data_IF_656346420235
#
_entry.id   IF_656346420235
#
_cell.length_a   1.000
_cell.length_b   1.000
_cell.length_c   1.000
_cell.angle_alpha   90.00
_cell.angle_beta   90.00
_cell.angle_gamma   90.00
#
_symmetry.space_group_name_H-M   'P 1'
#
loop_
_entity.id
_entity.type
_entity.pdbx_description
1 polymer ?
#
# COMPACT_ATOMS: atom_id res chain seq x y z
N UNK A 1 -10.16 40.43 -10.24
CA UNK A 1 -11.08 39.47 -10.73
C UNK A 1 -10.17 38.15 -10.83
N UNK A 2 -10.69 37.11 -10.67
CA UNK A 2 -9.70 35.62 -11.10
C UNK A 2 -9.27 34.97 -9.65
N UNK A 3 -9.20 34.55 -8.66
CA UNK A 3 -8.98 33.54 -7.63
C UNK A 3 -8.16 32.19 -8.64
N UNK A 4 -7.01 31.54 -8.22
CA UNK A 4 -6.97 30.12 -8.17
C UNK A 4 -6.38 29.81 -7.41
N UNK A 5 -7.31 28.73 -6.63
CA UNK A 5 -6.69 28.07 -5.25
C UNK A 5 -6.59 26.86 -6.29
N UNK A 6 -5.06 26.33 -6.20
CA UNK A 6 -5.17 24.75 -6.72
C UNK A 6 -3.41 24.58 -5.73
N UNK A 7 -4.52 24.19 -4.44
CA UNK A 7 -3.83 22.56 -4.14
C UNK A 7 -2.59 22.02 -4.89
N UNK A 8 -1.40 22.27 -4.88
CA UNK A 8 -0.74 21.56 -4.24
C UNK A 8 0.29 20.89 -3.42
N UNK A 9 -0.41 21.08 -2.11
CA UNK A 9 -0.29 20.51 -0.77
C UNK A 9 -0.60 19.00 -0.84
N UNK A 10 0.52 18.55 -0.54
CA UNK A 10 0.37 17.28 -0.46
C UNK A 10 0.81 15.75 -1.15
N UNK A 11 1.31 16.00 -2.42
CA UNK A 11 2.14 14.53 -3.02
C UNK A 11 3.05 14.61 -3.44
N UNK A 12 4.60 13.67 -2.74
CA UNK A 12 4.42 13.23 -1.75
C UNK A 12 6.00 12.92 -1.66
N UNK A 13 6.04 13.42 0.06
CA UNK A 13 7.59 12.80 0.82
C UNK A 13 9.12 12.52 -0.11
N UNK A 14 9.75 13.49 -0.22
CA UNK A 14 11.12 13.17 0.55
C UNK A 14 11.74 12.09 -0.17
N UNK A 15 12.91 11.60 -0.90
CA UNK A 15 13.39 11.10 -1.29
C UNK A 15 13.94 10.56 0.00
N UNK A 16 13.79 9.43 0.59
CA UNK A 16 14.67 9.30 1.46
C UNK A 16 15.79 7.80 0.81
N UNK A 17 17.19 8.26 0.98
CA UNK A 17 18.09 7.57 0.33
C UNK A 17 18.59 6.17 1.82
N UNK A 18 17.47 4.94 1.53
CA UNK A 18 17.41 4.06 2.28
C UNK A 18 16.41 2.83 1.85
N UNK A 19 17.24 2.05 1.35
CA UNK A 19 16.76 0.39 0.55
C UNK A 19 15.42 0.56 -0.25
N UNK A 20 16.28 0.08 -1.40
CA UNK A 20 15.02 -0.65 -2.57
C UNK A 20 13.93 -1.28 -1.60
N UNK A 21 12.72 -0.87 -1.85
CA UNK A 21 11.86 -1.45 -1.07
C UNK A 21 11.68 -3.09 -1.69
N UNK A 22 11.19 -4.18 -1.35
CA UNK A 22 11.47 -5.61 -1.19
C UNK A 22 9.97 -5.49 -2.03
N UNK A 23 8.47 -4.91 -1.34
CA UNK A 23 7.74 -4.65 -2.33
C UNK A 23 6.86 -3.53 -2.43
N UNK A 24 5.65 -3.49 -3.07
CA UNK A 24 5.14 -2.08 -3.38
C UNK A 24 3.45 -2.48 -2.81
N UNK A 25 2.95 -1.79 -1.91
CA UNK A 25 0.90 -2.26 -2.14
C UNK A 25 0.34 -1.55 -2.89
N UNK A 26 -0.31 -2.30 -3.00
CA UNK A 26 -1.44 -2.29 -4.41
C UNK A 26 -3.03 -1.74 -4.01
N UNK A 27 -3.46 -2.32 -2.54
CA UNK A 27 -4.93 -1.91 -2.78
C UNK A 27 -5.40 -3.27 -1.60
N UNK A 28 -6.26 -2.90 -0.88
CA UNK A 28 -7.21 -3.73 -0.21
C UNK A 28 -8.25 -4.53 -0.91
N UNK A 29 -8.18 -5.90 -1.08
CA UNK A 29 -9.26 -6.57 -1.39
C UNK A 29 -9.95 -7.57 -0.73
N UNK A 30 -11.41 -7.37 -0.84
CA UNK A 30 -12.39 -7.71 -0.13
C UNK A 30 -12.70 -8.96 -0.56
N UNK A 31 -12.45 -9.64 0.69
CA UNK A 31 -13.21 -11.58 0.30
C UNK A 31 -14.82 -11.65 0.34
N UNK A 32 -15.17 -12.76 -0.01
CA UNK A 32 -16.46 -13.21 -0.03
C UNK A 32 -16.91 -13.29 1.71
N UNK A 33 -16.17 -13.03 2.52
CA UNK A 33 -16.53 -13.51 3.89
C UNK A 33 -16.61 -11.82 4.53
N UNK A 34 -16.34 -10.84 4.06
CA UNK A 34 -16.30 -9.63 3.94
C UNK A 34 -15.08 -9.05 4.46
N UNK A 35 -13.95 -9.59 4.52
CA UNK A 35 -12.45 -9.98 5.63
C UNK A 35 -12.19 -8.58 4.10
N UNK A 36 -11.00 -7.86 4.15
CA UNK A 36 -10.58 -7.10 3.67
C UNK A 36 -8.97 -7.46 3.69
N UNK A 37 -8.25 -7.93 2.85
CA UNK A 37 -6.88 -8.24 2.86
C UNK A 37 -5.91 -7.71 2.25
N UNK A 38 -4.76 -7.12 2.27
CA UNK A 38 -3.98 -5.93 1.78
C UNK A 38 -2.72 -7.14 0.70
N UNK A 39 -3.04 -6.60 -0.78
CA UNK A 39 -2.14 -6.91 -1.64
C UNK A 39 -0.61 -6.05 -1.83
N UNK A 40 -0.09 -6.61 -2.37
CA UNK A 40 1.24 -5.96 -2.38
C UNK A 40 2.55 -6.86 -4.11
N UNK A 41 2.69 -6.13 -5.00
CA UNK A 41 3.53 -6.66 -5.97
C UNK A 41 4.90 -7.12 -5.28
N UNK A 42 5.81 -7.59 -5.17
CA UNK A 42 7.13 -8.27 -5.19
C UNK A 42 7.70 -7.24 -6.06
N UNK A 43 8.87 -6.23 -5.65
CA UNK A 43 9.57 -5.55 -6.32
C UNK A 43 11.23 -5.83 -6.20
N UNK A 44 11.35 -6.70 -5.23
CA UNK A 44 12.44 -7.09 -5.11
C UNK A 44 13.33 -7.65 -6.12
N UNK A 45 13.91 -7.52 -6.68
CA UNK A 45 14.71 -8.14 -8.23
C UNK A 45 15.50 -9.08 -8.48
N UNK A 46 15.75 -9.57 -7.10
CA UNK A 46 17.41 -10.66 -6.66
C UNK A 46 15.79 -11.81 -5.99
N UNK A 47 14.85 -11.35 -5.69
CA UNK A 47 13.83 -12.19 -5.02
C UNK A 47 13.25 -13.31 -6.31
N UNK A 48 12.73 -14.85 -6.46
CA UNK A 48 12.44 -15.54 -7.09
C UNK A 48 11.05 -15.63 -7.61
N UNK A 49 10.10 -14.38 -6.56
CA UNK A 49 9.07 -14.07 -6.27
C UNK A 49 8.99 -12.44 -6.95
N UNK A 50 9.65 -12.08 -7.72
CA UNK A 50 9.55 -10.50 -8.12
C UNK A 50 8.60 -10.51 -9.19
N UNK A 51 7.81 -9.29 -9.15
CA UNK A 51 6.43 -9.18 -10.27
C UNK A 51 5.61 -9.92 -9.94
N UNK A 52 5.48 -10.86 -8.90
CA UNK A 52 4.28 -11.36 -8.43
C UNK A 52 3.21 -10.93 -7.12
N UNK A 53 2.00 -10.74 -7.32
CA UNK A 53 0.91 -10.34 -6.15
C UNK A 53 1.03 -10.90 -5.50
N UNK A 54 1.15 -10.91 -4.15
CA UNK A 54 1.04 -11.18 -2.71
C UNK A 54 -0.06 -11.01 -1.73
N UNK A 55 -0.19 -11.32 -0.53
CA UNK A 55 -0.35 -11.03 0.60
C UNK A 55 0.31 -10.40 1.66
N UNK A 56 0.08 -9.76 2.46
CA UNK A 56 1.18 -9.69 3.74
C UNK A 56 1.14 -10.70 4.50
N UNK A 57 0.90 -11.82 4.69
CA UNK A 57 1.23 -13.02 5.32
C UNK A 57 2.18 -13.54 4.58
N UNK A 58 1.65 -13.63 3.10
CA UNK A 58 3.00 -14.05 2.02
C UNK A 58 4.63 -13.17 2.01
N UNK A 59 4.10 -12.09 2.07
CA UNK A 59 5.43 -11.39 2.64
C UNK A 59 6.27 -11.98 3.40
N UNK A 60 5.57 -12.01 5.01
CA UNK A 60 5.65 -12.32 6.08
C UNK A 60 6.43 -13.60 6.01
N UNK A 61 6.41 -14.65 5.07
CA UNK A 61 6.69 -15.77 4.70
C UNK A 61 8.03 -15.57 3.97
N UNK A 62 7.64 -14.86 3.27
CA UNK A 62 9.13 -14.67 2.45
C UNK A 62 10.29 -13.51 2.98
N UNK A 63 10.14 -13.51 4.22
CA UNK A 63 10.85 -12.19 4.89
C UNK A 63 11.39 -11.33 4.34
N UNK A 64 10.23 -10.79 3.51
CA UNK A 64 10.53 -9.18 2.72
C UNK A 64 9.53 -8.31 3.21
N UNK A 65 10.23 -7.18 3.39
CA UNK A 65 9.64 -6.53 3.93
C UNK A 65 8.46 -5.96 3.88
N UNK A 66 7.46 -5.33 4.66
CA UNK A 66 6.20 -5.08 4.27
C UNK A 66 5.74 -3.75 4.81
N UNK A 67 5.83 -3.00 3.47
CA UNK A 67 5.69 -1.48 3.59
C UNK A 67 4.50 -0.83 4.23
N UNK A 68 4.78 0.11 5.56
CA UNK A 68 3.87 0.25 6.46
C UNK A 68 2.55 1.33 5.59
N UNK A 69 1.40 0.82 6.20
CA UNK A 69 0.37 0.66 5.71
C UNK A 69 -0.42 1.24 6.50
N UNK A 70 -1.48 2.62 6.62
CA UNK A 70 -2.30 2.86 7.05
C UNK A 70 -3.58 2.01 6.90
N UNK A 71 -3.98 0.88 7.80
CA UNK A 71 -5.38 0.27 7.53
C UNK A 71 -6.39 1.31 6.93
N UNK A 72 -7.12 1.20 6.27
CA UNK A 72 -8.06 1.74 6.13
C UNK A 72 -9.13 1.82 7.61
N UNK A 73 -9.21 3.09 7.83
CA UNK A 73 -10.52 3.94 8.97
C UNK A 73 -11.58 2.98 8.02
N UNK A 74 -12.41 2.18 9.06
CA UNK A 74 -13.50 1.92 8.60
C UNK A 74 -14.22 2.97 9.14
N UNK A 75 -14.86 4.05 8.20
CA UNK A 75 -15.86 4.49 7.99
C UNK A 75 -17.26 4.27 8.36
N UNK A 76 -17.14 3.31 9.89
CA UNK A 76 -18.82 3.68 10.23
C UNK A 76 -19.22 5.08 11.08
N UNK A 77 -19.54 5.66 10.05
CA UNK A 77 -19.89 7.08 9.85
C UNK A 77 -21.30 7.34 9.09
N UNK A 78 -22.28 7.19 8.53
CA UNK A 78 -23.65 7.71 8.32
C UNK A 78 -24.88 6.97 8.05
N UNK A 79 -25.34 6.40 9.41
CA UNK A 79 -26.59 6.17 9.82
C UNK A 79 -27.76 6.52 10.63
N UNK A 80 -28.21 7.41 9.75
CA UNK A 80 -28.95 8.23 11.02
C UNK A 80 -30.10 8.69 9.83
#
# INVERSE_FOLDING_TARGET
MKNINETKSMIKRKDSFGSNPDAIFLGWQEMLSGRLIALYNVVARNHPSYGSTVTDRTLRHLKLQIPDQSQPRSNKKNLK
#
